data_IF_808334101869
#
_entry.id   IF_808334101869
#
_cell.length_a   1.000
_cell.length_b   1.000
_cell.length_c   1.000
_cell.angle_alpha   90.00
_cell.angle_beta   90.00
_cell.angle_gamma   90.00
#
_symmetry.space_group_name_H-M   'P 1'
#
loop_
_entity.id
_entity.type
_entity.pdbx_description
1 polymer ?
#
# COMPACT_ATOMS: atom_id res chain seq x y z
N UNK A 1 -7.66 -3.32 -37.91
CA UNK A 1 -7.60 -5.03 -37.23
C UNK A 1 -6.55 -3.95 -36.35
N UNK A 2 -6.53 -3.55 -35.14
CA UNK A 2 -5.91 -3.06 -33.89
C UNK A 2 -4.91 -4.51 -33.63
N UNK A 3 -4.01 -4.66 -33.56
CA UNK A 3 -3.37 -6.09 -32.34
C UNK A 3 -3.33 -5.09 -31.23
N UNK A 4 -4.34 -5.60 -30.18
CA UNK A 4 -4.17 -5.06 -29.18
C UNK A 4 -3.00 -6.31 -27.91
N UNK A 5 -2.04 -5.60 -28.34
CA UNK A 5 -0.81 -5.97 -27.45
C UNK A 5 -1.19 -5.81 -26.27
N UNK A 6 -1.50 -6.93 -25.38
CA UNK A 6 -2.07 -6.62 -23.93
C UNK A 6 -0.51 -6.43 -23.81
N UNK A 7 0.13 -5.34 -23.37
CA UNK A 7 1.67 -4.79 -22.73
C UNK A 7 0.81 -4.92 -20.97
N UNK A 8 1.65 -5.98 -20.51
CA UNK A 8 1.15 -6.33 -19.15
C UNK A 8 2.43 -5.59 -18.56
N UNK A 9 1.91 -5.20 -17.81
CA UNK A 9 2.66 -4.11 -16.06
C UNK A 9 3.77 -5.16 -16.06
N UNK A 10 5.08 -4.76 -15.52
CA UNK A 10 5.73 -5.25 -14.87
C UNK A 10 5.77 -5.10 -13.25
N UNK A 11 5.68 -6.35 -12.29
CA UNK A 11 5.93 -5.67 -11.28
C UNK A 11 6.86 -6.16 -10.08
N UNK A 12 7.71 -5.18 -9.51
CA UNK A 12 9.16 -5.52 -8.81
C UNK A 12 8.56 -4.95 -7.62
N UNK A 13 8.46 -6.24 -7.10
CA UNK A 13 8.27 -6.45 -5.43
C UNK A 13 10.06 -6.46 -4.84
N UNK A 14 9.79 -4.91 -3.56
CA UNK A 14 11.08 -5.14 -2.98
C UNK A 14 10.78 -5.28 -1.64
N UNK A 15 11.26 -6.36 -1.04
CA UNK A 15 10.63 -6.70 0.40
C UNK A 15 12.09 -5.69 1.37
N UNK A 16 11.27 -5.06 2.03
CA UNK A 16 11.84 -4.19 3.36
C UNK A 16 11.57 -4.34 4.79
N UNK A 17 12.56 -5.51 5.20
CA UNK A 17 12.06 -6.20 6.48
C UNK A 17 10.73 -7.22 6.14
N UNK A 18 9.86 -6.68 6.76
CA UNK A 18 8.61 -7.50 6.32
C UNK A 18 7.35 -6.86 6.08
N UNK A 19 7.84 -5.76 5.28
CA UNK A 19 6.91 -5.02 4.82
C UNK A 19 7.43 -4.77 2.91
N UNK A 20 6.31 -4.82 2.02
CA UNK A 20 6.67 -4.82 0.92
C UNK A 20 6.48 -3.39 0.02
N UNK A 21 7.12 -2.75 -0.83
CA UNK A 21 7.40 -1.96 -1.74
C UNK A 21 6.78 -2.31 -2.95
N UNK A 22 5.92 -2.00 -4.22
CA UNK A 22 5.85 -2.04 -5.59
C UNK A 22 6.47 -1.51 -6.38
N UNK A 23 7.29 -1.11 -7.19
CA UNK A 23 6.90 -0.52 -8.49
C UNK A 23 6.47 -1.27 -9.56
N UNK A 24 5.87 -0.81 -10.22
CA UNK A 24 4.73 -1.11 -11.00
C UNK A 24 5.51 -0.63 -12.15
N UNK A 25 6.07 -0.68 -13.28
CA UNK A 25 6.07 -0.03 -14.63
C UNK A 25 5.53 -0.53 -15.64
N UNK A 26 5.26 0.49 -16.77
CA UNK A 26 4.88 0.33 -18.16
C UNK A 26 5.19 0.65 -19.01
N UNK A 27 6.15 0.39 -20.04
CA UNK A 27 7.05 0.93 -20.62
C UNK A 27 8.03 2.19 -20.41
N UNK A 28 8.12 3.25 -20.09
CA UNK A 28 9.31 3.87 -19.80
C UNK A 28 8.96 5.09 -18.36
N UNK A 29 7.68 4.13 -17.73
CA UNK A 29 6.86 5.37 -16.59
C UNK A 29 6.63 4.21 -15.93
N UNK A 30 6.82 4.61 -14.66
CA UNK A 30 6.51 3.99 -12.87
C UNK A 30 5.95 4.11 -11.97
N UNK A 31 5.23 3.65 -11.21
CA UNK A 31 5.00 4.37 -9.86
C UNK A 31 5.58 3.54 -8.85
N UNK A 32 6.10 4.18 -8.03
CA UNK A 32 6.12 3.60 -6.44
C UNK A 32 4.78 3.08 -5.41
N UNK A 33 4.28 2.08 -5.13
CA UNK A 33 3.62 1.43 -4.33
C UNK A 33 4.17 1.65 -2.98
N UNK A 34 4.09 2.08 -1.89
CA UNK A 34 4.67 2.33 -0.73
C UNK A 34 6.13 2.25 -0.67
N UNK A 35 6.92 3.10 0.70
CA UNK A 35 8.00 3.33 0.50
C UNK A 35 8.61 2.27 1.95
N UNK A 36 8.04 1.36 2.86
CA UNK A 36 8.87 0.81 3.31
C UNK A 36 9.46 0.94 4.93
N UNK A 37 10.19 0.46 5.17
CA UNK A 37 10.99 0.99 6.24
C UNK A 37 12.29 1.54 6.21
N UNK A 38 12.73 2.72 7.05
CA UNK A 38 13.86 3.67 6.81
C UNK A 38 15.18 2.73 6.54
N UNK A 39 15.69 1.79 7.18
CA UNK A 39 16.76 0.70 7.46
C UNK A 39 16.94 0.69 6.01
N UNK A 40 16.20 0.51 5.07
CA UNK A 40 16.24 -0.03 3.29
C UNK A 40 15.55 1.33 2.50
N UNK A 41 16.00 2.41 3.11
CA UNK A 41 15.54 3.38 1.98
C UNK A 41 16.78 3.47 0.92
N UNK A 42 18.39 3.19 1.04
CA UNK A 42 19.06 3.32 0.23
C UNK A 42 18.52 2.08 -1.00
N UNK A 43 18.57 0.83 -0.64
CA UNK A 43 17.80 0.11 -1.29
C UNK A 43 16.66 -0.05 -2.38
N UNK A 44 15.71 0.76 -1.83
CA UNK A 44 14.72 1.50 -2.51
C UNK A 44 14.63 2.50 -3.58
N UNK A 45 15.47 3.25 -3.20
CA UNK A 45 16.14 4.28 -4.08
C UNK A 45 16.73 4.07 -5.58
N UNK A 46 17.92 2.65 -4.79
CA UNK A 46 18.50 2.29 -6.15
C UNK A 46 17.95 1.82 -7.35
N UNK A 47 17.24 0.86 -6.58
CA UNK A 47 15.63 0.00 -7.40
C UNK A 47 14.84 0.87 -8.03
N UNK A 48 14.75 2.06 -7.68
CA UNK A 48 13.32 3.59 -8.15
C UNK A 48 14.77 4.04 -9.11
N UNK A 49 15.64 3.96 -9.36
CA UNK A 49 16.62 4.67 -10.39
C UNK A 49 16.67 3.84 -11.25
N UNK A 50 16.10 2.23 -11.18
CA UNK A 50 16.47 1.58 -12.61
C UNK A 50 15.78 1.94 -13.45
N UNK A 51 14.23 2.11 -12.88
CA UNK A 51 12.40 2.69 -13.64
C UNK A 51 12.31 4.08 -13.56
N UNK A 52 11.87 5.02 -14.51
CA UNK A 52 11.42 6.51 -14.49
C UNK A 52 9.92 6.71 -13.84
N UNK A 53 10.39 6.10 -12.18
CA UNK A 53 9.22 6.18 -11.06
C UNK A 53 8.72 8.38 -11.00
N UNK A 54 7.65 8.28 -11.50
CA UNK A 54 6.97 9.27 -11.35
C UNK A 54 6.04 9.78 -10.39
N UNK A 55 5.49 8.84 -9.79
CA UNK A 55 5.03 9.21 -8.31
C UNK A 55 4.75 7.88 -7.36
N UNK A 56 5.09 8.37 -5.68
CA UNK A 56 5.23 7.36 -4.76
C UNK A 56 3.08 7.33 -4.28
N UNK A 57 2.79 6.05 -4.49
CA UNK A 57 1.29 6.16 -3.45
C UNK A 57 1.34 5.05 -2.64
N UNK A 58 0.95 6.16 -1.34
CA UNK A 58 0.91 5.31 -0.25
C UNK A 58 0.08 4.88 -0.13
N UNK A 59 -0.26 3.37 0.50
CA UNK A 59 -1.58 2.78 0.64
C UNK A 59 -2.80 3.01 2.16
N UNK A 60 -1.65 3.38 2.56
CA UNK A 60 -2.32 4.30 4.08
C UNK A 60 -1.21 4.85 4.95
N UNK A 61 -1.08 5.80 5.88
CA UNK A 61 -0.85 6.17 6.73
C UNK A 61 0.80 5.67 7.82
N UNK A 62 0.43 4.57 8.04
CA UNK A 62 1.05 3.48 8.86
C UNK A 62 3.29 4.05 8.21
N UNK A 63 3.74 3.77 9.36
CA UNK A 63 4.80 4.15 9.44
C UNK A 63 5.76 3.20 8.96
N UNK A 64 5.43 2.08 8.53
CA UNK A 64 6.27 1.20 8.10
C UNK A 64 6.30 0.99 6.27
N UNK A 65 5.08 1.60 5.78
CA UNK A 65 4.67 2.21 4.56
C UNK A 65 5.08 3.26 4.41
N UNK A 66 4.97 4.70 5.24
CA UNK A 66 5.49 5.68 4.66
C UNK A 66 6.93 5.50 5.03
N UNK A 67 7.68 5.80 6.15
CA UNK A 67 8.78 5.94 6.67
C UNK A 67 10.08 6.38 5.63
N UNK A 68 10.06 5.84 4.55
CA UNK A 68 11.01 6.66 3.35
C UNK A 68 10.05 7.62 2.25
N UNK A 69 8.84 8.16 2.61
CA UNK A 69 8.16 9.05 1.68
C UNK A 69 8.83 10.28 1.31
N UNK A 70 9.18 10.52 2.34
CA UNK A 70 9.65 12.08 2.21
C UNK A 70 11.23 11.88 1.37
N UNK A 71 12.29 11.33 2.07
CA UNK A 71 13.34 10.54 1.14
C UNK A 71 13.16 10.46 0.01
N UNK A 72 12.58 9.71 -0.36
CA UNK A 72 12.24 9.23 -1.99
C UNK A 72 11.99 10.24 -2.57
N UNK A 73 10.69 10.97 -2.30
CA UNK A 73 10.29 12.19 -2.88
C UNK A 73 10.99 13.10 -2.87
N UNK A 74 11.89 13.69 -2.38
CA UNK A 74 12.94 14.41 -2.39
C UNK A 74 14.39 14.12 -3.02
N UNK A 75 14.52 12.51 -3.11
CA UNK A 75 15.66 12.24 -4.28
C UNK A 75 15.34 11.76 -5.63
N UNK A 76 13.92 11.79 -5.66
CA UNK A 76 13.53 11.32 -7.00
C UNK A 76 12.81 12.49 -7.87
N UNK A 77 12.93 13.31 -6.95
CA UNK A 77 11.84 14.41 -7.25
C UNK A 77 10.42 14.34 -7.77
N UNK A 78 9.71 13.71 -7.07
CA UNK A 78 8.38 13.18 -7.14
C UNK A 78 7.43 13.60 -6.32
N UNK A 79 6.06 13.59 -7.23
CA UNK A 79 5.06 13.89 -5.74
C UNK A 79 4.64 12.39 -4.84
N UNK A 80 4.21 13.43 -3.78
CA UNK A 80 3.54 11.57 -2.66
C UNK A 80 1.88 11.74 -3.24
N UNK A 81 1.34 10.71 -3.05
CA UNK A 81 -0.15 10.66 -3.50
C UNK A 81 -0.35 9.76 -2.14
N UNK A 82 -1.69 10.30 -1.97
CA UNK A 82 -2.77 8.97 -1.06
C UNK A 82 -4.07 9.47 -0.30
N UNK A 83 -4.82 8.68 1.02
CA UNK A 83 -5.73 9.55 1.31
C UNK A 83 -5.42 10.59 2.25
N UNK A 84 -6.01 11.84 1.88
CA UNK A 84 -6.71 12.67 3.17
C UNK A 84 -6.90 11.83 4.59
N UNK A 85 -7.64 10.94 4.18
CA UNK A 85 -8.08 10.47 5.74
C UNK A 85 -7.63 9.92 6.86
N UNK A 86 -6.01 10.09 6.32
CA UNK A 86 -4.51 9.12 6.92
C UNK A 86 -4.32 10.37 6.91
N UNK A 87 -3.74 11.31 6.79
CA UNK A 87 -3.24 12.72 6.82
C UNK A 87 -2.74 13.14 8.53
N UNK A 88 -3.63 12.47 9.57
CA UNK A 88 -3.45 13.00 10.84
C UNK A 88 -2.38 11.71 11.15
N UNK A 89 -1.92 10.75 10.70
CA UNK A 89 -1.11 9.84 10.96
C UNK A 89 0.07 10.04 10.99
N UNK A 90 0.28 10.93 9.90
CA UNK A 90 1.96 11.52 9.45
C UNK A 90 2.72 11.90 10.63
N UNK A 91 1.96 12.61 11.36
CA UNK A 91 2.33 13.33 12.70
C UNK A 91 2.11 12.07 13.73
N UNK A 92 1.78 11.37 14.20
CA UNK A 92 1.41 10.31 14.97
C UNK A 92 0.74 9.55 14.89
N UNK A 93 1.24 8.17 14.39
CA UNK A 93 0.22 6.71 13.86
C UNK A 93 -0.63 6.60 15.08
N UNK A 94 -0.58 6.93 16.46
CA UNK A 94 -1.49 6.41 17.46
C UNK A 94 -3.04 7.21 17.01
N UNK A 95 -3.30 8.58 16.54
CA UNK A 95 -3.96 8.76 15.84
C UNK A 95 -5.02 8.44 15.13
N UNK A 96 -5.09 7.12 14.59
CA UNK A 96 -6.28 6.14 14.73
C UNK A 96 -5.92 4.88 15.61
N UNK A 97 -6.82 4.71 16.33
CA UNK A 97 -6.70 3.65 17.32
C UNK A 97 -6.73 2.31 17.01
N UNK A 98 -5.72 1.87 16.63
CA UNK A 98 -5.88 -0.02 16.12
C UNK A 98 -6.18 -1.01 17.56
N UNK A 99 -7.14 -2.37 16.65
CA UNK A 99 -7.58 -2.89 17.41
C UNK A 99 -7.29 -4.26 17.05
N UNK A 100 -7.61 -5.48 17.84
CA UNK A 100 -7.61 -7.03 16.90
C UNK A 100 -7.70 -7.63 17.52
N UNK A 101 -8.63 -8.98 17.16
CA UNK A 101 -9.82 -9.75 17.71
C UNK A 101 -9.27 -11.04 17.83
N UNK A 102 -8.21 -11.29 17.20
CA UNK A 102 -7.48 -12.51 17.19
C UNK A 102 -5.99 -12.83 18.43
N UNK A 103 -5.77 -13.84 19.26
CA UNK A 103 -4.67 -14.04 19.71
C UNK A 103 -3.29 -13.45 19.35
N UNK A 104 -3.19 -13.94 17.57
CA UNK A 104 -2.09 -13.74 16.88
C UNK A 104 -1.99 -12.03 16.65
N UNK A 105 -3.58 -11.41 16.19
CA UNK A 105 -3.65 -10.06 16.24
C UNK A 105 -3.18 -9.05 17.33
N UNK A 106 -3.50 -9.79 18.31
CA UNK A 106 -3.13 -8.87 19.70
C UNK A 106 -1.44 -8.40 20.04
N UNK A 107 -0.80 -9.91 18.84
CA UNK A 107 0.61 -9.69 19.43
C UNK A 107 0.92 -9.26 18.07
N UNK A 108 0.58 -9.03 17.07
CA UNK A 108 0.55 -7.80 16.24
C UNK A 108 0.74 -6.57 16.60
N UNK A 109 -0.19 -6.15 17.17
CA UNK A 109 -0.84 -4.71 17.63
C UNK A 109 -0.15 -4.63 18.99
N UNK A 110 0.69 -5.50 19.76
CA UNK A 110 1.58 -5.17 20.79
C UNK A 110 2.90 -4.54 20.09
N UNK A 111 3.67 -5.48 19.22
CA UNK A 111 4.93 -5.23 18.28
C UNK A 111 4.78 -3.78 17.97
N UNK A 112 3.50 -3.38 16.83
CA UNK A 112 3.00 -2.33 16.35
C UNK A 112 3.05 -0.79 17.08
N UNK A 113 2.35 -1.41 18.06
CA UNK A 113 2.64 0.27 19.27
C UNK A 113 3.71 0.56 19.66
N UNK A 114 4.44 -0.45 20.28
CA UNK A 114 5.99 -0.65 20.68
C UNK A 114 6.49 0.27 19.42
N UNK A 115 6.78 -0.25 18.27
CA UNK A 115 7.29 0.58 17.04
C UNK A 115 6.58 1.77 16.51
N UNK A 116 5.39 2.43 17.21
CA UNK A 116 4.91 4.14 16.89
C UNK A 116 5.85 4.95 18.02
N UNK A 117 6.06 4.11 19.18
CA UNK A 117 6.83 4.57 20.26
C UNK A 117 8.25 4.71 19.83
N UNK A 118 8.97 4.11 19.35
CA UNK A 118 10.08 4.25 18.95
C UNK A 118 10.62 5.10 17.90
N UNK A 119 10.35 4.55 17.10
CA UNK A 119 10.62 4.89 15.36
C UNK A 119 9.81 6.26 15.22
N UNK A 120 10.29 7.50 14.58
CA UNK A 120 10.09 8.41 13.96
C UNK A 120 9.50 8.27 12.34
N UNK A 121 8.33 9.09 11.89
CA UNK A 121 8.46 9.37 10.97
C UNK A 121 9.15 10.85 10.43
N UNK A 122 9.78 10.72 9.29
CA UNK A 122 10.20 12.12 8.87
C UNK A 122 8.91 13.12 8.05
N UNK A 123 8.56 13.94 8.59
CA UNK A 123 7.37 14.64 7.76
C UNK A 123 7.43 15.20 6.92
N UNK A 124 5.76 14.60 5.81
CA UNK A 124 5.69 15.15 4.69
C UNK A 124 4.74 15.28 4.45
N UNK A 125 4.41 16.30 3.27
CA UNK A 125 2.40 17.08 2.78
C UNK A 125 2.84 16.30 1.53
N UNK A 126 1.31 15.28 1.38
CA UNK A 126 1.61 14.82 0.17
C UNK A 126 0.55 15.74 -0.80
N UNK A 127 1.18 15.75 -2.18
CA UNK A 127 0.45 16.65 -2.77
C UNK A 127 -0.44 16.14 -3.77
N UNK A 128 -1.07 15.18 -3.50
CA UNK A 128 -1.70 14.25 -4.42
C UNK A 128 -2.92 13.79 -3.33
N UNK A 129 -4.20 13.95 -3.56
CA UNK A 129 -5.27 13.47 -2.45
C UNK A 129 -5.90 12.72 -3.30
N UNK A 130 -5.89 11.23 -2.68
CA UNK A 130 -6.29 9.34 -3.56
C UNK A 130 -8.39 10.27 -2.95
N UNK A 131 -8.89 9.23 -3.97
CA UNK A 131 -10.37 8.83 -3.75
C UNK A 131 -10.71 7.54 -4.56
N UNK A 132 -11.71 7.32 -4.22
CA UNK A 132 -12.26 6.07 -4.86
C UNK A 132 -12.63 6.41 -6.35
N UNK A 133 -11.94 5.69 -7.19
CA UNK A 133 -12.03 5.72 -8.62
C UNK A 133 -11.35 6.37 -9.44
N UNK A 134 -9.86 7.57 -8.51
CA UNK A 134 -9.13 8.23 -9.39
C UNK A 134 -8.61 7.85 -10.29
N UNK A 135 -7.49 8.08 -11.25
CA UNK A 135 -7.07 7.41 -12.50
C UNK A 135 -5.57 8.15 -12.06
N UNK A 136 -4.49 7.14 -12.55
CA UNK A 136 -3.09 7.39 -12.33
C UNK A 136 -2.88 7.44 -13.83
N UNK A 137 -3.10 7.69 -14.86
CA UNK A 137 -2.53 7.45 -16.42
C UNK A 137 -2.27 8.66 -16.64
N UNK A 138 -2.54 9.86 -16.02
CA UNK A 138 -1.57 10.83 -16.06
C UNK A 138 -0.23 11.07 -15.67
N UNK A 139 0.33 9.86 -15.07
CA UNK A 139 1.19 9.26 -14.39
C UNK A 139 2.20 8.39 -15.07
N UNK A 140 1.51 7.92 -16.10
CA UNK A 140 1.91 6.15 -17.10
C UNK A 140 1.43 5.70 -16.94
N UNK A 141 0.84 5.32 -15.82
CA UNK A 141 0.28 4.00 -15.94
C UNK A 141 -1.36 3.97 -15.60
N UNK A 142 -1.95 2.71 -16.37
CA UNK A 142 -3.21 2.98 -16.45
C UNK A 142 -3.77 2.25 -15.12
N UNK A 143 -3.70 2.87 -14.18
CA UNK A 143 -4.36 2.22 -12.53
C UNK A 143 -6.07 3.07 -11.91
N UNK A 144 -6.15 2.61 -11.02
CA UNK A 144 -7.40 3.01 -10.42
C UNK A 144 -7.43 2.71 -9.10
N UNK A 145 -7.44 4.07 -8.39
CA UNK A 145 -7.96 4.04 -6.79
C UNK A 145 -9.38 3.12 -6.11
N UNK A 146 -8.85 2.23 -5.04
CA UNK A 146 -9.57 1.62 -4.59
C UNK A 146 -9.91 2.27 -3.41
N UNK A 147 -10.67 2.10 -2.61
CA UNK A 147 -11.36 2.94 -1.04
C UNK A 147 -11.08 1.64 -0.42
N UNK A 148 -10.47 0.90 0.26
CA UNK A 148 -10.18 -0.29 1.30
C UNK A 148 -10.65 0.00 2.70
N UNK A 149 -11.42 0.85 3.07
CA UNK A 149 -11.27 1.19 4.31
C UNK A 149 -11.44 0.09 5.48
N UNK A 150 -10.89 0.45 6.76
CA UNK A 150 -11.39 -0.67 7.92
C UNK A 150 -9.84 -0.79 8.64
N UNK A 151 -8.78 -0.89 8.15
CA UNK A 151 -7.70 -1.10 8.68
C UNK A 151 -7.12 0.05 9.10
N UNK A 152 -7.17 0.99 8.45
CA UNK A 152 -7.16 2.66 8.28
C UNK A 152 -8.44 3.18 7.89
N UNK A 153 -9.10 4.51 8.32
CA UNK A 153 -9.29 4.96 7.80
C UNK A 153 -9.39 5.63 6.32
N UNK A 154 -8.10 5.70 6.06
CA UNK A 154 -7.73 6.23 4.26
C UNK A 154 -6.99 5.32 3.76
N UNK A 155 -7.07 3.75 4.42
CA UNK A 155 -6.54 2.79 3.11
C UNK A 155 -7.04 3.16 2.53
N UNK A 156 -6.07 2.62 0.97
CA UNK A 156 -6.67 2.40 -0.39
C UNK A 156 -6.13 1.52 -1.38
N UNK A 157 -6.51 0.86 -1.83
CA UNK A 157 -5.95 0.06 -2.95
C UNK A 157 -5.33 0.52 -3.70
N UNK A 158 -4.54 -0.05 -5.15
CA UNK A 158 -4.07 0.52 -6.53
C UNK A 158 -4.82 -0.56 -7.20
N UNK A 159 -5.61 -0.51 -8.19
CA UNK A 159 -5.62 -1.62 -9.55
C UNK A 159 -5.40 -1.29 -10.59
N UNK A 160 -4.77 -2.46 -11.22
CA UNK A 160 -3.82 -2.23 -12.52
C UNK A 160 -4.46 -3.61 -13.06
N UNK A 161 -4.49 -3.18 -14.39
CA UNK A 161 -5.52 -4.68 -15.04
C UNK A 161 -6.01 -5.82 -14.49
N UNK A 162 -5.41 -7.16 -13.86
CA UNK A 162 -6.02 -7.88 -13.21
C UNK A 162 -4.75 -8.49 -11.77
N UNK A 163 -4.53 -7.12 -11.07
CA UNK A 163 -3.76 -7.09 -10.07
C UNK A 163 -3.81 -5.88 -9.09
N UNK A 164 -4.09 -6.10 -8.20
CA UNK A 164 -4.81 -5.35 -6.92
C UNK A 164 -3.54 -5.17 -5.63
N UNK A 165 -3.10 -4.24 -5.43
CA UNK A 165 -2.38 -3.87 -4.70
C UNK A 165 -2.95 -3.41 -3.56
N UNK A 166 -3.14 -3.93 -2.23
CA UNK A 166 -4.21 -3.87 -1.25
C UNK A 166 -3.88 -3.35 0.35
N UNK A 167 -2.36 -3.06 0.16
CA UNK A 167 -1.48 -2.82 1.42
C UNK A 167 -2.06 -4.16 2.51
N UNK A 168 -2.67 -3.46 3.90
CA UNK A 168 -3.18 -4.04 5.25
C UNK A 168 -4.42 -4.15 5.08
N UNK A 169 -5.18 -3.30 3.73
CA UNK A 169 -6.36 -4.30 3.81
C UNK A 169 -6.48 -5.48 4.08
N UNK A 170 -5.73 -7.21 3.19
CA UNK A 170 -5.64 -8.33 3.28
C UNK A 170 -3.99 -8.40 4.28
N UNK A 171 -3.80 -8.86 4.56
CA UNK A 171 -2.55 -9.65 5.13
C UNK A 171 -2.13 -10.91 4.74
N UNK A 172 -0.84 -11.42 4.44
CA UNK A 172 -0.03 -12.55 3.97
C UNK A 172 1.34 -12.48 5.04
N UNK A 173 1.37 -12.33 6.08
CA UNK A 173 2.39 -12.19 7.04
C UNK A 173 2.85 -13.38 7.11
N UNK A 174 1.53 -14.44 7.96
CA UNK A 174 2.10 -15.65 8.34
C UNK A 174 1.15 -16.65 7.63
N UNK A 175 -0.26 -16.15 7.17
CA UNK A 175 -1.10 -16.85 6.15
C UNK A 175 -1.44 -15.74 5.67
N UNK A 176 -2.65 -16.08 3.99
CA UNK A 176 -2.97 -15.43 3.92
C UNK A 176 -4.93 -14.97 4.57
N UNK A 177 -4.84 -13.77 4.99
CA UNK A 177 -6.46 -13.70 5.64
C UNK A 177 -6.75 -12.07 5.71
N UNK A 178 -7.75 -11.61 5.87
CA UNK A 178 -8.24 -10.18 6.04
C UNK A 178 -7.34 -9.36 6.96
N UNK A 179 -7.57 -7.99 7.54
CA UNK A 179 -6.67 -7.73 8.11
C UNK A 179 -6.70 -7.88 9.78
N UNK A 180 -5.05 -8.27 10.67
CA UNK A 180 -5.46 -8.26 11.69
C UNK A 180 -5.74 -7.60 12.69
N UNK A 181 -5.24 -6.07 12.03
CA UNK A 181 -5.30 -5.15 12.95
C UNK A 181 -5.95 -3.72 12.18
N UNK A 182 -7.02 -3.23 13.20
CA UNK A 182 -8.38 -2.31 12.39
C UNK A 182 -8.87 -1.68 13.10
N UNK A 183 -8.59 -0.25 13.05
CA UNK A 183 -9.79 1.19 13.72
C UNK A 183 -10.92 0.56 13.74
N UNK A 184 -11.59 -0.01 12.74
CA UNK A 184 -12.90 0.02 12.02
C UNK A 184 -12.88 -1.82 11.37
N UNK A 185 -13.63 -2.54 12.32
CA UNK A 185 -14.12 -3.93 11.76
C UNK A 185 -14.95 -4.21 10.93
N UNK A 186 -16.01 -3.43 10.86
CA UNK A 186 -17.06 -3.00 10.45
C UNK A 186 -16.79 -3.15 8.32
N UNK A 187 -15.84 -1.97 8.89
CA UNK A 187 -15.11 -1.38 7.18
C UNK A 187 -14.37 -2.64 6.39
N UNK A 188 -13.83 -3.05 7.75
CA UNK A 188 -12.11 -3.95 6.86
C UNK A 188 -13.25 -5.22 6.16
N UNK A 189 -14.13 -5.87 7.07
CA UNK A 189 -14.95 -6.87 6.69
C UNK A 189 -15.89 -6.18 4.94
N UNK A 190 -16.26 -5.40 4.82
CA UNK A 190 -16.73 -4.62 3.91
C UNK A 190 -15.72 -4.86 2.47
N UNK A 191 -14.55 -3.92 2.79
CA UNK A 191 -13.44 -3.90 2.01
C UNK A 191 -12.81 -5.53 1.49
N UNK A 192 -13.33 -6.41 2.29
CA UNK A 192 -12.43 -7.63 2.21
C UNK A 192 -13.63 -8.50 1.64
N UNK A 193 -14.74 -8.00 1.56
CA UNK A 193 -15.73 -8.80 0.79
C UNK A 193 -15.94 -8.04 -0.39
N UNK A 194 -15.41 -6.81 -0.96
CA UNK A 194 -15.58 -6.06 -2.11
C UNK A 194 -14.40 -7.16 -2.86
N UNK A 195 -13.31 -7.02 -2.49
CA UNK A 195 -12.27 -7.85 -2.98
C UNK A 195 -12.38 -9.24 -3.03
N UNK A 196 -13.16 -9.87 -2.62
CA UNK A 196 -13.31 -11.23 -2.88
C UNK A 196 -14.23 -11.23 -4.00
N UNK A 197 -15.28 -10.39 -4.30
CA UNK A 197 -15.98 -10.43 -5.23
C UNK A 197 -15.30 -9.68 -6.72
N UNK A 198 -14.33 -9.40 -6.79
CA UNK A 198 -13.21 -8.75 -7.78
C UNK A 198 -13.24 -9.93 -8.84
N UNK A 199 -13.02 -11.63 -8.48
CA UNK A 199 -12.74 -12.52 -9.41
C UNK A 199 -11.58 -12.65 -9.38
N UNK A 200 -11.27 -13.56 -10.62
CA UNK A 200 -9.41 -14.11 -10.70
C UNK A 200 -8.72 -13.06 -10.85
N UNK A 201 -8.93 -11.95 -9.87
CA UNK A 201 -6.66 -11.39 -10.18
C UNK A 201 -6.01 -11.67 -9.04
N UNK A 202 -4.67 -11.27 -8.89
CA UNK A 202 -3.59 -11.44 -8.25
C UNK A 202 -3.94 -10.18 -7.25
N UNK A 203 -3.21 -10.49 -6.02
CA UNK A 203 -3.79 -9.77 -4.74
C UNK A 203 -2.29 -9.60 -3.98
N UNK A 204 -1.62 -8.29 -4.48
CA UNK A 204 0.02 -7.73 -3.55
C UNK A 204 -0.21 -7.58 -1.85
N UNK A 205 0.06 -7.58 -1.01
CA UNK A 205 0.01 -6.98 0.33
C UNK A 205 1.21 -6.21 0.80
N UNK A 206 0.72 -5.35 1.61
CA UNK A 206 1.63 -5.01 2.08
C UNK A 206 2.68 -5.86 3.06
N UNK A 207 2.10 -7.07 3.41
CA UNK A 207 3.23 -7.60 4.13
C UNK A 207 2.89 -9.64 3.50
N UNK A 208 3.74 -10.00 3.37
CA UNK A 208 4.13 -11.55 3.03
C UNK A 208 3.93 -11.52 1.33
N UNK A 209 4.01 -12.91 0.71
CA UNK A 209 4.11 -13.36 -0.62
C UNK A 209 2.73 -12.44 -1.25
N UNK A 210 2.53 -12.04 -2.86
CA UNK A 210 1.34 -11.89 -3.78
C UNK A 210 0.30 -13.30 -3.72
N UNK A 211 -0.42 -13.40 -3.73
CA UNK A 211 -1.47 -14.73 -3.83
C UNK A 211 -2.56 -14.57 -4.88
N UNK A 212 -3.37 -15.41 -5.55
CA UNK A 212 -4.46 -15.29 -6.30
C UNK A 212 -5.30 -14.78 -5.03
N UNK A 213 -6.79 -13.94 -5.85
CA UNK A 213 -7.93 -14.02 -4.98
C UNK A 213 -8.48 -14.72 -4.42
N UNK A 214 -9.48 -14.87 -3.45
CA UNK A 214 -10.55 -15.57 -2.88
C UNK A 214 -11.47 -14.98 -2.48
N UNK A 215 -12.50 -16.40 -2.39
CA UNK A 215 -13.41 -15.53 -0.50
C UNK A 215 -12.70 -15.15 0.68
N UNK A 216 -12.51 -14.08 1.06
CA UNK A 216 -11.81 -13.68 2.37
C UNK A 216 -12.31 -13.42 3.39
N UNK A 217 -14.09 -13.18 3.34
CA UNK A 217 -15.24 -13.37 4.28
C UNK A 217 -16.21 -14.28 4.01
N UNK A 218 -16.59 -14.93 5.33
CA UNK A 218 -17.85 -16.36 4.94
C UNK A 218 -19.13 -15.07 4.88
#
# INVERSE_FOLDING_TARGET
MRLNIFIMVDIHRIVSGNVNCYIVADNDKAILIDTGRKKYREKILEKCKDFHVSLIVLTHGHMDHCQNAAYLASALQIPIAMSEKDMNMIPDNRKQSLSAKTFLGKIVLSVSLSSFEKDSLEMFEPTIYLNNGDDLSGYGIDAKIVELPGHTKGSIGVKIEDNLFVGDALMNMFYPTISMLYTDEREMLKSAKYISELGEISIYFGHGKPKRNRKWVK
#
